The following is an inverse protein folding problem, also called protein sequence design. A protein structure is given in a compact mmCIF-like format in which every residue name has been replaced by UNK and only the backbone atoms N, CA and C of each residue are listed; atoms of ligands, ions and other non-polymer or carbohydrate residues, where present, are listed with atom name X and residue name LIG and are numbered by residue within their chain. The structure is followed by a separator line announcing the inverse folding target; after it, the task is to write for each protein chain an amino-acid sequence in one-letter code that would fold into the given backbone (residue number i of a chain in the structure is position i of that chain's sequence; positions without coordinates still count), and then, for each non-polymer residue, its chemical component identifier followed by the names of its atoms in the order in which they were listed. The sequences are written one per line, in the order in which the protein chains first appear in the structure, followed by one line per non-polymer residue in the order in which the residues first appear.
data_IF_775231516429
#
_entry.id   IF_775231516429
#
_cell.length_a   1.000
_cell.length_b   1.000
_cell.length_c   1.000
_cell.angle_alpha   90.00
_cell.angle_beta   90.00
_cell.angle_gamma   90.00
#
_symmetry.space_group_name_H-M   'P 1'
#
loop_
_entity.id
_entity.type
_entity.pdbx_description
1 polymer ?
#
# COMPACT_ATOMS: atom_id res chain seq x y z
N UNK A 1 22.09 -16.98 -0.46
CA UNK A 1 20.39 -16.19 -0.56
C UNK A 1 20.30 -15.04 -1.13
N UNK A 2 21.17 -14.18 -1.67
CA UNK A 2 20.84 -13.08 -2.41
C UNK A 2 20.04 -13.59 -3.94
N UNK A 3 20.63 -14.65 -4.72
CA UNK A 3 19.68 -14.87 -5.95
C UNK A 3 18.81 -15.47 -5.75
N UNK A 4 17.76 -15.90 -4.60
CA UNK A 4 16.60 -16.52 -5.16
C UNK A 4 16.16 -14.85 -4.74
N UNK A 5 15.72 -13.42 -4.03
CA UNK A 5 15.46 -12.38 -4.16
C UNK A 5 15.54 -11.58 -5.27
N UNK A 6 16.04 -11.68 -5.81
CA UNK A 6 16.47 -11.49 -7.26
C UNK A 6 15.77 -11.78 -8.41
N UNK A 7 15.47 -13.48 -8.36
CA UNK A 7 15.10 -14.04 -9.64
C UNK A 7 13.31 -14.11 -9.17
N UNK A 8 12.83 -13.82 -7.89
CA UNK A 8 11.48 -13.74 -7.44
C UNK A 8 10.95 -11.79 -7.81
N UNK A 9 12.05 -11.05 -7.51
CA UNK A 9 12.09 -9.41 -8.04
C UNK A 9 11.61 -9.95 -9.81
N UNK A 10 12.58 -10.53 -10.37
CA UNK A 10 12.67 -10.83 -11.94
C UNK A 10 11.23 -11.27 -12.62
N UNK A 11 11.14 -12.42 -11.81
CA UNK A 11 9.40 -13.43 -11.87
C UNK A 11 8.15 -12.06 -11.79
N UNK A 12 8.09 -11.32 -10.88
CA UNK A 12 7.11 -10.18 -10.31
C UNK A 12 7.24 -9.35 -11.29
N UNK A 13 8.36 -9.13 -11.83
CA UNK A 13 8.06 -8.41 -13.23
C UNK A 13 7.71 -9.03 -14.24
N UNK A 14 7.91 -10.40 -15.10
CA UNK A 14 7.24 -10.64 -15.82
C UNK A 14 5.86 -10.73 -15.60
N UNK A 15 5.59 -10.79 -14.61
CA UNK A 15 3.76 -10.94 -14.23
C UNK A 15 3.24 -9.52 -14.45
N UNK A 16 3.98 -8.63 -13.86
CA UNK A 16 3.32 -7.35 -14.29
C UNK A 16 2.96 -7.03 -15.94
N UNK A 17 4.11 -7.73 -16.73
CA UNK A 17 3.77 -7.26 -17.97
C UNK A 17 2.79 -7.59 -19.29
N UNK A 18 2.01 -9.01 -18.17
CA UNK A 18 0.66 -9.71 -18.84
C UNK A 18 -0.20 -9.14 -18.02
N UNK A 19 -0.13 -8.22 -17.06
CA UNK A 19 -1.27 -8.06 -15.71
C UNK A 19 -2.62 -7.31 -16.98
N UNK A 20 -3.91 -7.31 -16.36
CA UNK A 20 -5.13 -6.70 -16.64
C UNK A 20 -5.02 -5.82 -15.86
N UNK A 21 -5.16 -4.67 -16.07
CA UNK A 21 -5.37 -3.43 -15.36
C UNK A 21 -4.13 -2.57 -14.58
N UNK A 22 -4.66 -1.75 -13.51
CA UNK A 22 -3.12 -1.34 -12.84
C UNK A 22 -2.93 -2.49 -11.86
N UNK A 23 -1.50 -2.42 -11.46
CA UNK A 23 -1.31 -3.26 -10.68
C UNK A 23 -0.74 -2.76 -9.35
N UNK A 24 -0.90 -3.08 -8.08
CA UNK A 24 -1.06 -2.53 -6.60
C UNK A 24 -0.13 -3.87 -6.00
N UNK A 25 0.74 -3.13 -5.12
CA UNK A 25 1.33 -4.31 -4.31
C UNK A 25 0.55 -5.03 -3.48
N UNK A 26 0.79 -6.10 -2.89
CA UNK A 26 -0.17 -6.44 -2.01
C UNK A 26 -0.51 -5.78 -0.68
N UNK A 27 -1.57 -6.24 -0.60
CA UNK A 27 -2.07 -5.56 1.24
C UNK A 27 -1.36 -6.57 2.09
N UNK A 28 -0.39 -5.83 2.98
CA UNK A 28 -0.58 -6.33 4.49
C UNK A 28 -1.23 -5.91 5.64
N UNK A 29 -1.70 -6.78 6.14
CA UNK A 29 -1.97 -6.00 7.32
C UNK A 29 -1.05 -5.88 8.86
N UNK A 30 -0.50 -4.63 9.23
CA UNK A 30 0.34 -4.71 10.08
C UNK A 30 -0.43 -4.18 11.63
N UNK A 31 -1.74 -4.29 11.76
CA UNK A 31 -2.03 -4.16 13.25
C UNK A 31 -1.39 -4.93 14.38
N UNK A 32 -0.25 -4.48 14.82
CA UNK A 32 0.25 -5.12 16.12
C UNK A 32 0.13 -4.79 17.22
N UNK A 33 -0.36 -5.21 18.15
CA UNK A 33 -0.68 -4.98 19.71
C UNK A 33 0.40 -3.30 20.27
N UNK A 34 -0.08 -2.71 20.77
CA UNK A 34 0.72 -1.86 21.50
C UNK A 34 1.66 -2.02 22.32
N UNK A 35 0.87 -3.10 23.41
CA UNK A 35 1.23 -3.94 24.76
C UNK A 35 2.21 -4.56 24.22
N UNK A 36 2.74 -5.56 23.06
CA UNK A 36 3.54 -6.62 22.63
C UNK A 36 4.94 -5.83 22.87
N UNK A 37 5.31 -4.74 22.40
CA UNK A 37 6.37 -3.95 22.68
C UNK A 37 7.03 -3.26 23.18
N UNK A 38 7.47 -2.81 24.03
CA UNK A 38 8.95 -1.56 24.10
C UNK A 38 8.56 -0.60 23.14
N UNK A 39 7.68 0.80 24.03
CA UNK A 39 7.68 2.25 23.01
C UNK A 39 8.66 2.59 22.27
N UNK A 40 10.09 2.22 22.34
CA UNK A 40 11.45 1.85 21.32
C UNK A 40 11.30 1.02 20.15
N UNK A 41 10.37 0.26 19.95
CA UNK A 41 10.76 -0.44 18.87
C UNK A 41 9.27 -0.27 17.94
N UNK A 42 8.11 0.44 18.23
CA UNK A 42 7.06 0.39 17.18
C UNK A 42 7.39 1.35 15.89
N UNK A 43 8.25 2.16 16.25
CA UNK A 43 9.22 2.38 15.02
C UNK A 43 9.70 1.41 13.93
N UNK A 44 9.63 0.94 13.97
CA UNK A 44 9.39 -0.52 12.48
C UNK A 44 9.35 0.46 11.48
N UNK A 45 10.10 0.84 10.36
CA UNK A 45 9.46 1.62 8.97
C UNK A 45 8.90 0.85 8.32
N UNK A 46 7.76 1.22 8.75
CA UNK A 46 6.32 0.26 7.85
C UNK A 46 6.10 1.17 6.67
N UNK A 47 6.60 0.33 5.28
CA UNK A 47 6.75 0.80 4.01
C UNK A 47 5.00 0.88 3.36
N UNK A 48 4.34 1.98 3.21
CA UNK A 48 3.20 2.66 2.47
C UNK A 48 3.40 2.26 1.30
N UNK A 49 1.68 1.50 0.52
CA UNK A 49 1.20 1.73 -0.38
C UNK A 49 2.83 2.36 -1.31
N UNK A 50 2.45 3.89 -1.60
CA UNK A 50 2.63 4.59 -2.08
C UNK A 50 4.35 4.56 -2.07
N UNK A 51 5.01 4.66 -1.41
CA UNK A 51 6.38 3.90 -1.51
C UNK A 51 6.81 2.78 -2.01
N UNK A 52 6.22 1.61 -1.70
CA UNK A 52 6.18 0.45 -2.53
C UNK A 52 6.02 0.56 -4.36
N UNK A 53 4.95 1.64 -4.73
CA UNK A 53 4.67 1.70 -5.84
C UNK A 53 6.29 2.40 -6.55
N UNK A 54 6.75 3.42 -5.60
CA UNK A 54 8.31 3.99 -5.90
C UNK A 54 8.67 3.11 -5.90
N UNK A 55 9.36 2.56 -5.10
CA UNK A 55 10.13 1.00 -5.46
C UNK A 55 10.18 0.54 -6.58
N UNK A 56 8.82 0.01 -6.82
CA UNK A 56 8.45 -0.75 -7.81
C UNK A 56 8.74 -0.29 -9.33
N UNK A 57 8.81 1.22 -9.31
CA UNK A 57 9.50 1.63 -10.55
C UNK A 57 10.87 1.76 -10.88
N UNK A 58 11.33 1.86 -9.72
CA UNK A 58 13.37 1.62 -10.13
C UNK A 58 13.38 0.24 -10.45
N UNK A 59 14.13 0.14 -11.76
CA UNK A 59 15.31 -0.96 -12.32
C UNK A 59 15.53 -1.84 -11.00
N UNK A 60 15.89 -3.17 -11.66
CA UNK A 60 15.99 -4.03 -10.42
C UNK A 60 17.73 -3.56 -9.81
N UNK A 61 18.20 -3.11 -10.50
CA UNK A 61 19.69 -2.80 -10.33
C UNK A 61 19.60 -1.50 -8.86
N UNK A 62 18.44 -0.39 -9.70
CA UNK A 62 18.41 0.48 -8.75
C UNK A 62 17.65 0.59 -7.34
N UNK A 63 16.58 -0.81 -7.59
CA UNK A 63 16.02 -1.29 -5.89
C UNK A 63 17.21 -1.67 -5.54
N UNK A 64 18.04 -2.64 -5.43
CA UNK A 64 19.14 -3.68 -4.79
C UNK A 64 19.70 -2.88 -4.50
N UNK A 65 20.48 -1.79 -4.91
CA UNK A 65 21.29 -0.84 -4.98
C UNK A 65 21.03 0.38 -3.53
N UNK A 66 19.41 0.91 -3.59
CA UNK A 66 18.60 1.62 -2.29
C UNK A 66 18.33 1.01 -1.02
N UNK A 67 17.70 -0.65 -1.76
CA UNK A 67 17.54 -1.18 -0.40
C UNK A 67 18.88 -1.52 0.44
N UNK A 68 19.97 -1.93 0.03
CA UNK A 68 20.92 -2.44 0.70
C UNK A 68 21.76 -0.72 0.91
N UNK A 69 21.64 -0.30 1.05
CA UNK A 69 22.32 1.12 1.52
C UNK A 69 21.28 1.82 2.14
N UNK A 70 20.36 2.11 2.03
CA UNK A 70 19.03 2.90 2.89
C UNK A 70 18.99 2.35 3.97
N UNK A 71 18.03 0.91 3.94
CA UNK A 71 17.11 0.10 4.66
C UNK A 71 18.46 -1.23 5.50
N UNK A 72 19.18 -1.44 4.72
CA UNK A 72 20.24 -2.72 5.66
C UNK A 72 21.94 -1.78 5.79
N UNK A 73 21.74 -0.59 5.17
CA UNK A 73 23.24 0.07 5.85
C UNK A 73 24.09 -0.67 5.24
N UNK A 74 24.06 -1.11 4.42
CA UNK A 74 25.67 -1.81 3.52
C UNK A 74 26.20 -1.01 3.19
N UNK A 75 28.19 -1.44 3.11
CA UNK A 75 29.05 -0.32 2.09
C UNK A 75 28.81 -0.57 0.74
N UNK A 76 29.06 0.74 0.26
CA UNK A 76 29.20 0.54 -1.42
C UNK A 76 30.17 -0.49 -2.11
N UNK A 77 31.01 -0.80 -1.30
CA UNK A 77 32.26 -1.73 -1.42
C UNK A 77 31.14 -2.98 -1.75
N UNK A 78 30.99 -3.56 -0.26
CA UNK A 78 29.87 -4.64 -0.19
C UNK A 78 29.08 -4.96 -1.83
N UNK A 79 27.85 -3.75 -1.62
CA UNK A 79 26.96 -3.67 -2.48
C UNK A 79 27.61 -3.54 -3.88
N UNK A 80 28.97 -3.33 -4.53
CA UNK A 80 29.08 -3.77 -5.62
C UNK A 80 29.67 -4.81 -6.36
N UNK A 81 30.32 -5.61 -5.24
CA UNK A 81 30.44 -7.29 -5.14
C UNK A 81 29.05 -8.01 -5.79
N UNK A 82 27.48 -7.84 -5.25
CA UNK A 82 26.51 -8.38 -5.35
C UNK A 82 26.13 -7.55 -6.37
N UNK A 83 26.03 -6.54 -6.72
CA UNK A 83 25.62 -6.23 -7.60
C UNK A 83 26.50 -6.51 -9.34
N UNK A 84 27.64 -6.66 -8.95
CA UNK A 84 28.73 -6.56 -9.89
C UNK A 84 29.13 -5.51 -10.53
N UNK A 85 28.92 -4.27 -10.08
CA UNK A 85 29.39 -3.22 -10.49
C UNK A 85 30.54 -2.51 -9.92
N UNK A 86 31.23 -0.71 -10.64
CA UNK A 86 32.02 -0.21 -9.25
C UNK A 86 31.18 0.44 -8.35
N UNK A 87 31.82 0.61 -7.16
CA UNK A 87 31.72 1.24 -6.40
C UNK A 87 31.24 2.89 -6.57
N UNK A 88 31.55 3.89 -7.47
CA UNK A 88 31.59 4.29 -8.17
C UNK A 88 30.15 4.96 -8.93
N UNK A 89 29.92 3.63 -9.45
CA UNK A 89 28.56 3.47 -10.21
C UNK A 89 27.13 3.03 -9.23
N UNK A 90 27.29 2.20 -7.77
CA UNK A 90 26.18 2.26 -7.16
C UNK A 90 25.92 3.42 -6.21
N UNK A 91 27.28 4.59 -5.98
CA UNK A 91 27.39 5.75 -5.66
C UNK A 91 26.08 6.50 -5.96
N UNK A 92 26.20 6.72 -7.70
CA UNK A 92 25.53 7.18 -8.75
C UNK A 92 24.08 6.88 -8.83
N UNK A 93 24.02 5.59 -9.05
CA UNK A 93 22.84 4.54 -8.68
C UNK A 93 22.09 5.32 -7.42
N UNK A 94 22.72 4.51 -6.37
CA UNK A 94 21.78 5.33 -5.38
C UNK A 94 21.29 6.71 -5.10
N UNK A 95 22.23 7.69 -5.70
CA UNK A 95 22.00 9.12 -5.94
C UNK A 95 20.68 9.14 -6.62
N UNK A 96 20.76 8.70 -7.59
CA UNK A 96 19.64 8.76 -8.84
C UNK A 96 18.24 8.24 -8.12
N UNK A 97 17.78 7.24 -7.58
CA UNK A 97 17.23 6.01 -7.34
C UNK A 97 16.63 6.91 -5.81
N UNK A 98 17.55 7.89 -5.21
CA UNK A 98 17.04 8.19 -3.70
C UNK A 98 16.29 9.31 -4.22
N UNK A 99 16.62 10.29 -5.36
CA UNK A 99 16.16 11.07 -6.19
C UNK A 99 14.74 11.05 -6.62
N UNK A 100 14.80 9.76 -7.01
CA UNK A 100 13.36 9.32 -8.04
C UNK A 100 12.28 9.20 -6.75
N UNK A 101 12.38 8.53 -5.50
CA UNK A 101 11.50 8.15 -4.13
C UNK A 101 11.23 9.49 -3.67
N UNK A 102 12.16 10.59 -3.52
CA UNK A 102 11.83 12.08 -2.76
C UNK A 102 10.25 11.98 -3.00
N UNK A 103 9.44 12.25 -2.15
CA UNK A 103 8.34 13.05 -2.52
C UNK A 103 7.42 11.71 -1.27
N UNK A 104 7.67 11.07 -1.05
CA UNK A 104 6.85 10.01 0.14
C UNK A 104 7.14 10.48 1.63
N UNK A 105 6.59 11.42 2.35
CA UNK A 105 7.16 11.31 3.86
C UNK A 105 7.15 10.41 4.66
N UNK A 106 8.55 10.26 5.43
CA UNK A 106 8.97 8.93 6.31
C UNK A 106 7.53 8.81 7.21
N UNK A 107 6.92 7.88 7.87
CA UNK A 107 5.97 8.05 8.62
C UNK A 107 5.81 8.06 10.03
N UNK A 108 5.92 9.36 10.18
CA UNK A 108 5.44 9.81 11.75
C UNK A 108 4.38 9.48 12.69
N UNK A 109 4.63 9.41 13.74
CA UNK A 109 3.36 9.38 14.84
C UNK A 109 2.51 10.55 14.86
N UNK A 110 2.67 11.61 14.96
CA UNK A 110 1.31 12.61 14.52
C UNK A 110 0.43 12.60 12.97
N UNK A 111 1.56 12.10 11.95
CA UNK A 111 0.81 11.96 10.56
C UNK A 111 0.13 10.85 10.47
N UNK A 112 0.15 9.87 11.41
CA UNK A 112 -0.41 8.62 11.28
C UNK A 112 -1.91 8.58 12.07
N UNK A 113 -1.83 9.94 13.15
CA UNK A 113 -2.82 9.58 13.97
C UNK A 113 -3.84 11.00 12.89
N UNK A 114 -3.52 11.65 12.38
CA UNK A 114 -4.72 12.34 11.81
C UNK A 114 -4.83 11.41 10.24
N UNK A 115 -3.85 10.88 10.00
CA UNK A 115 -4.68 9.82 8.98
C UNK A 115 -5.36 9.00 8.89
N UNK A 116 -5.22 8.34 10.54
CA UNK A 116 -6.49 7.63 10.80
C UNK A 116 -7.77 8.66 10.95
N UNK A 117 -7.68 9.51 11.69
CA UNK A 117 -9.04 10.41 11.83
C UNK A 117 -9.35 10.70 10.21
N UNK A 118 -8.95 11.00 9.06
CA UNK A 118 -9.68 10.78 7.32
C UNK A 118 -9.85 9.97 7.33
N UNK A 119 -9.67 8.37 7.91
CA UNK A 119 -9.87 7.11 7.48
C UNK A 119 -11.24 7.09 7.54
N UNK A 120 -11.10 7.06 9.71
CA UNK A 120 -12.55 7.03 9.94
C UNK A 120 -13.55 7.94 9.14
N UNK A 121 -13.41 9.23 9.37
CA UNK A 121 -14.35 10.53 8.23
C UNK A 121 -14.27 9.04 6.93
N UNK A 122 -13.93 8.83 6.04
CA UNK A 122 -14.47 8.30 4.99
C UNK A 122 -15.03 6.87 4.83
N UNK A 123 -14.65 5.98 5.87
CA UNK A 123 -15.62 5.19 6.32
C UNK A 123 -16.93 5.42 6.92
N UNK A 124 -17.06 6.46 7.55
CA UNK A 124 -18.38 7.04 7.79
C UNK A 124 -19.23 7.36 7.28
N UNK A 125 -18.27 8.68 5.92
CA UNK A 125 -19.08 9.16 4.76
C UNK A 125 -19.41 7.16 3.73
N UNK A 126 -19.25 6.61 3.73
CA UNK A 126 -19.24 5.54 2.92
C UNK A 126 -20.46 4.29 3.48
N UNK A 127 -20.08 4.50 4.75
CA UNK A 127 -21.43 3.64 5.79
C UNK A 127 -22.72 4.17 5.73
N UNK A 128 -22.94 5.50 5.35
CA UNK A 128 -23.68 5.92 5.67
C UNK A 128 -24.74 6.45 3.89
N UNK A 129 -23.70 6.29 3.34
CA UNK A 129 -23.94 6.32 1.42
C UNK A 129 -23.60 8.08 1.32
N UNK A 130 -23.08 8.73 2.10
CA UNK A 130 -22.73 10.17 2.10
C UNK A 130 -21.66 10.29 1.33
N UNK A 131 -21.43 9.77 0.27
CA UNK A 131 -20.43 10.05 -0.71
C UNK A 131 -19.71 11.29 -1.18
N UNK A 132 -20.78 12.06 -1.18
CA UNK A 132 -20.19 14.11 -1.60
C UNK A 132 -19.56 14.44 0.17
N UNK A 133 -19.46 13.83 1.05
CA UNK A 133 -18.39 14.51 2.42
C UNK A 133 -17.01 13.69 1.97
N UNK A 134 -16.74 12.86 0.88
CA UNK A 134 -15.79 12.63 0.31
C UNK A 134 -15.08 13.72 -0.64
N UNK A 135 -15.92 14.76 -0.63
CA UNK A 135 -14.82 16.17 -1.27
C UNK A 135 -14.10 17.22 -0.16
N UNK A 136 -14.27 16.83 1.34
CA UNK A 136 -13.97 17.64 1.99
C UNK A 136 -12.21 16.93 2.52
N UNK A 137 -12.28 15.74 1.99
CA UNK A 137 -11.24 14.87 2.76
C UNK A 137 -9.89 14.57 1.43
N UNK A 138 -11.18 14.50 -0.02
CA UNK A 138 -9.75 14.45 -1.35
C UNK A 138 -9.03 15.61 -1.79
N UNK A 139 -7.79 15.78 -2.15
CA UNK A 139 -7.13 16.59 -2.84
C UNK A 139 -7.72 17.15 -4.06
N UNK A 140 -7.36 17.87 -4.98
CA UNK A 140 -8.63 18.07 -6.09
C UNK A 140 -7.55 16.98 -7.14
N UNK A 141 -6.37 16.96 -6.93
CA UNK A 141 -5.95 16.18 -7.84
C UNK A 141 -6.01 14.93 -7.69
N UNK A 142 -6.78 14.18 -6.64
CA UNK A 142 -6.68 12.86 -6.02
C UNK A 142 -6.70 11.89 -7.67
N UNK A 143 -6.24 10.27 -7.16
CA UNK A 143 -5.98 9.36 -8.23
C UNK A 143 -6.76 8.34 -7.32
N UNK A 144 -7.12 7.83 -7.84
CA UNK A 144 -7.88 6.30 -7.48
C UNK A 144 -7.07 5.22 -8.78
N UNK A 145 -6.69 4.31 -7.96
CA UNK A 145 -5.94 3.30 -8.57
C UNK A 145 -6.91 1.51 -8.03
N UNK A 146 -7.31 1.23 -8.74
CA UNK A 146 -7.87 0.04 -8.68
C UNK A 146 -7.38 -1.74 -8.92
N UNK A 147 -7.15 -2.45 -8.47
CA UNK A 147 -6.72 -3.55 -8.92
C UNK A 147 -7.06 -4.94 -8.75
N UNK A 148 -7.62 -5.46 -9.85
CA UNK A 148 -8.34 -6.81 -9.96
C UNK A 148 -8.25 -8.23 -10.36
N UNK A 149 -6.53 -7.87 -10.84
CA UNK A 149 -6.12 -8.60 -11.60
C UNK A 149 -6.21 -9.60 -12.76
N UNK A 150 -7.87 -8.90 -13.40
CA UNK A 150 -8.29 -9.26 -14.44
C UNK A 150 -9.51 -10.44 -14.16
N UNK A 151 -9.57 -10.68 -12.57
CA UNK A 151 -10.47 -11.92 -12.07
C UNK A 151 -12.06 -11.19 -11.94
N UNK A 152 -11.80 -9.79 -11.25
CA UNK A 152 -12.73 -9.37 -10.64
C UNK A 152 -13.12 -7.77 -11.62
N UNK A 153 -14.45 -7.62 -11.45
CA UNK A 153 -14.20 -5.97 -12.08
C UNK A 153 -14.26 -5.32 -11.25
N UNK A 154 -12.81 -4.52 -11.87
CA UNK A 154 -11.99 -3.37 -11.42
C UNK A 154 -11.66 -1.99 -12.57
N UNK A 155 -12.07 -0.54 -12.22
CA UNK A 155 -11.37 0.07 -13.28
C UNK A 155 -9.63 -0.41 -13.77
N UNK A 156 -9.86 -0.28 -15.31
CA UNK A 156 -8.72 -0.59 -16.19
C UNK A 156 -7.60 0.20 -16.22
N UNK A 157 -8.19 1.35 -15.67
CA UNK A 157 -7.22 3.07 -15.98
C UNK A 157 -7.56 3.50 -14.49
N UNK A 158 -6.46 4.48 -14.30
CA UNK A 158 -6.27 4.86 -12.95
C UNK A 158 -7.47 6.13 -13.23
N UNK A 159 -8.46 6.72 -11.90
CA UNK A 159 -9.27 7.45 -11.78
C UNK A 159 -8.77 8.64 -11.53
N UNK A 160 -9.22 9.95 -12.13
CA UNK A 160 -8.26 10.99 -11.52
C UNK A 160 -8.77 12.37 -11.59
N UNK A 161 -8.56 12.97 -10.70
CA UNK A 161 -9.87 13.92 -9.58
C UNK A 161 -11.18 13.29 -8.79
N UNK A 162 -11.26 14.47 -8.00
CA UNK A 162 -12.14 14.36 -6.72
C UNK A 162 -13.52 13.94 -7.34
N UNK A 163 -14.51 14.48 -8.55
CA UNK A 163 -15.89 14.37 -9.05
C UNK A 163 -15.78 12.91 -9.94
N UNK A 164 -14.68 12.49 -10.52
CA UNK A 164 -14.95 10.96 -11.18
C UNK A 164 -14.78 9.89 -9.74
N UNK A 165 -14.61 10.25 -8.83
CA UNK A 165 -13.88 9.31 -7.79
C UNK A 165 -15.14 9.36 -7.10
N UNK A 166 -15.98 10.33 -6.86
CA UNK A 166 -17.20 10.28 -6.19
C UNK A 166 -18.30 9.44 -7.10
N UNK A 167 -18.17 9.61 -7.89
CA UNK A 167 -19.27 9.01 -9.37
C UNK A 167 -18.79 7.97 -9.13
N UNK A 168 -17.48 7.71 -9.22
CA UNK A 168 -16.95 5.81 -8.83
C UNK A 168 -17.70 5.26 -7.32
N UNK A 169 -17.60 6.04 -6.50
CA UNK A 169 -17.61 5.34 -5.48
C UNK A 169 -19.81 5.74 -5.00
N UNK A 170 -20.24 6.55 -5.95
CA UNK A 170 -21.62 6.17 -6.06
C UNK A 170 -22.17 5.29 -6.65
N UNK A 171 -21.24 4.79 -7.63
CA UNK A 171 -21.64 3.95 -8.89
C UNK A 171 -21.51 2.33 -8.23
N UNK A 172 -20.33 2.26 -7.25
CA UNK A 172 -19.62 0.92 -6.95
C UNK A 172 -20.35 0.59 -5.37
N UNK A 173 -21.11 1.36 -4.35
CA UNK A 173 -21.07 1.36 -3.54
C UNK A 173 -22.72 0.69 -3.07
N UNK A 174 -23.71 0.91 -4.44
CA UNK A 174 -24.83 -0.13 -4.44
C UNK A 174 -24.76 -1.30 -4.47
N UNK A 175 -23.35 -1.95 -4.71
CA UNK A 175 -23.57 -3.26 -5.57
C UNK A 175 -22.72 -4.11 -4.12
N UNK A 176 -21.68 -3.45 -2.92
CA UNK A 176 -21.77 -3.81 -1.89
C UNK A 176 -22.20 -4.67 -0.91
N UNK A 177 -22.22 -6.07 -0.64
CA UNK A 177 -23.04 -6.55 -0.14
C UNK A 177 -23.18 -6.01 1.16
N UNK A 178 -24.86 -6.44 1.62
CA UNK A 178 -25.67 -5.12 2.55
C UNK A 178 -25.22 -4.93 3.95
N UNK A 179 -24.60 -6.75 3.79
CA UNK A 179 -24.17 -7.17 5.23
C UNK A 179 -22.69 -6.66 5.43
N UNK A 180 -21.98 -5.85 4.25
CA UNK A 180 -20.76 -6.05 4.21
C UNK A 180 -19.88 -4.73 5.34
N UNK A 181 -18.88 -5.16 6.28
CA UNK A 181 -18.50 -4.04 7.09
C UNK A 181 -17.29 -4.05 6.96
N UNK A 182 -16.78 -2.50 7.03
CA UNK A 182 -15.69 -1.70 6.79
C UNK A 182 -14.64 -1.72 8.01
N UNK A 183 -13.73 -2.40 8.25
CA UNK A 183 -12.63 -1.95 9.36
C UNK A 183 -11.37 -1.38 8.98
N UNK A 184 -11.49 -0.39 10.09
CA UNK A 184 -10.03 0.51 10.05
C UNK A 184 -8.74 -0.91 10.51
N UNK A 185 -7.90 -0.71 9.77
CA UNK A 185 -6.55 -1.38 9.62
C UNK A 185 -5.62 -1.01 9.30
N UNK A 186 -4.34 -1.11 9.78
CA UNK A 186 -2.77 -0.65 9.12
C UNK A 186 -2.85 -1.21 8.07
N UNK A 187 -3.32 -0.86 7.13
CA UNK A 187 -2.27 -1.68 5.61
C UNK A 187 -1.19 -1.22 5.00
N UNK A 188 -0.12 -2.15 4.71
CA UNK A 188 1.19 -1.17 4.75
C UNK A 188 1.42 -0.25 5.58
N UNK A 189 1.35 -0.58 6.42
CA UNK A 189 1.77 0.21 7.81
C UNK A 189 1.32 1.84 7.77
N UNK A 190 -0.15 1.55 7.31
CA UNK A 190 -0.63 2.96 7.43
C UNK A 190 -2.39 2.61 7.51
N UNK A 191 -2.79 3.50 8.22
CA UNK A 191 -4.67 3.35 8.23
C UNK A 191 -5.26 3.45 7.35
N UNK A 192 -5.84 2.06 6.98
CA UNK A 192 -6.62 2.06 5.52
C UNK A 192 -7.57 1.00 6.21
N UNK A 193 -8.53 0.55 5.04
CA UNK A 193 -9.39 -0.34 5.10
C UNK A 193 -9.75 -1.42 4.65
N UNK A 194 -10.11 -2.63 5.57
CA UNK A 194 -10.66 -3.91 5.17
C UNK A 194 -12.12 -4.05 5.01
N UNK A 195 -12.50 -4.25 3.97
CA UNK A 195 -14.11 -4.62 3.69
C UNK A 195 -14.26 -6.04 3.75
N UNK A 196 -15.22 -6.12 4.60
CA UNK A 196 -15.40 -7.90 4.75
C UNK A 196 -17.10 -8.12 4.39
N UNK A 197 -17.40 -9.29 3.94
CA UNK A 197 -18.51 -9.94 3.48
C UNK A 197 -18.88 -10.78 4.74
N UNK A 198 -19.37 -11.15 5.60
CA UNK A 198 -19.38 -11.39 7.23
C UNK A 198 -17.82 -11.59 7.29
N UNK A 199 -17.37 -12.35 7.35
CA UNK A 199 -15.59 -13.14 7.66
C UNK A 199 -14.76 -13.00 6.33
N UNK A 200 -15.16 -13.12 5.04
CA UNK A 200 -14.41 -12.68 4.14
C UNK A 200 -14.49 -11.16 3.21
N UNK A 201 -13.09 -11.38 3.66
CA UNK A 201 -11.88 -10.03 3.16
C UNK A 201 -12.58 -10.09 1.09
N UNK A 202 -12.84 -9.16 1.00
CA UNK A 202 -13.24 -8.61 -0.73
C UNK A 202 -12.55 -7.16 -1.13
N UNK A 203 -12.10 -6.54 -0.71
CA UNK A 203 -11.38 -4.95 -0.74
C UNK A 203 -10.41 -4.68 0.40
N UNK A 204 -9.25 -4.34 0.04
CA UNK A 204 -7.89 -3.69 0.81
C UNK A 204 -8.16 -2.20 0.48
N UNK A 205 -8.27 -1.21 0.97
CA UNK A 205 -8.20 -0.01 0.61
C UNK A 205 -6.33 0.80 1.55
N UNK A 206 -5.76 1.71 1.06
CA UNK A 206 -4.95 2.37 1.80
C UNK A 206 -4.98 3.48 0.75
N UNK A 207 -3.84 4.30 1.40
CA UNK A 207 -4.47 5.96 1.13
C UNK A 207 -2.84 6.63 1.11
N UNK A 208 -2.59 7.28 0.54
CA UNK A 208 -1.62 8.26 0.11
C UNK A 208 -2.23 9.79 1.12
N UNK A 209 -1.68 10.16 2.05
CA UNK A 209 -1.99 11.64 2.61
C UNK A 209 -1.32 12.90 2.36
N UNK A 210 -1.72 13.85 1.68
CA UNK A 210 -0.78 15.21 1.36
C UNK A 210 -1.24 15.84 2.54
N UNK A 211 -0.47 16.28 3.54
CA UNK A 211 -1.25 16.86 4.69
C UNK A 211 -2.44 16.00 5.74
N UNK A 212 -3.87 16.99 5.49
CA UNK A 212 -4.99 16.05 6.08
C UNK A 212 -5.85 15.67 4.97
N UNK A 213 -5.37 16.11 3.67
CA UNK A 213 -5.98 15.12 2.38
C UNK A 213 -5.31 14.25 1.89
N UNK A 214 -6.43 13.22 1.12
CA UNK A 214 -6.21 11.86 -0.03
C UNK A 214 -5.47 12.43 -1.12
N UNK A 215 -4.30 12.00 -1.31
CA UNK A 215 -3.56 12.49 -2.59
C UNK A 215 -4.05 11.12 -3.61
N UNK A 216 -4.25 10.06 -3.22
CA UNK A 216 -4.31 8.68 -3.63
C UNK A 216 -5.18 7.61 -2.81
N UNK A 217 -5.88 6.87 -3.40
CA UNK A 217 -6.71 5.60 -3.16
C UNK A 217 -5.97 4.49 -3.75
N UNK A 218 -5.87 3.60 -3.35
CA UNK A 218 -5.36 2.23 -3.69
C UNK A 218 -5.66 1.14 -3.00
N UNK A 219 -7.17 0.70 -3.95
CA UNK A 219 -7.80 -0.39 -3.70
C UNK A 219 -7.78 -1.73 -4.35
N UNK A 220 -7.57 -2.54 -3.78
CA UNK A 220 -6.96 -4.15 -3.85
C UNK A 220 -7.80 -4.62 -3.88
N UNK A 221 -8.68 -5.26 -5.16
CA UNK A 221 -10.24 -6.05 -5.49
C UNK A 221 -9.80 -7.72 -5.89
N UNK A 222 -8.39 -7.86 -5.96
CA UNK A 222 -7.80 -8.77 -6.84
C UNK A 222 -7.77 -10.78 -5.57
N UNK A 223 -8.62 -11.47 -6.22
CA UNK A 223 -8.85 -12.66 -4.91
C UNK A 223 -7.23 -13.26 -4.59
N UNK A 224 -6.52 -13.22 -5.29
CA UNK A 224 -5.41 -13.93 -4.80
C UNK A 224 -4.87 -12.85 -3.84
N UNK A 225 -4.61 -11.56 -4.09
CA UNK A 225 -3.85 -10.59 -3.37
C UNK A 225 -4.13 -10.86 -2.10
N UNK A 226 -5.94 -10.99 -1.89
CA UNK A 226 -6.60 -10.83 -0.84
C UNK A 226 -6.63 -12.15 0.15
N UNK A 227 -5.98 -12.70 -0.19
CA UNK A 227 -5.78 -14.38 0.15
C UNK A 227 -5.01 -14.12 1.61
N UNK A 228 -4.07 -13.19 1.67
CA UNK A 228 -2.83 -12.84 2.77
C UNK A 228 -3.70 -12.57 3.55
N UNK A 229 -4.11 -11.22 3.34
CA UNK A 229 -5.04 -10.76 4.09
C UNK A 229 -6.14 -11.51 5.13
N UNK A 230 -7.00 -12.41 4.24
CA UNK A 230 -7.71 -12.98 4.59
C UNK A 230 -6.87 -13.92 5.87
N UNK A 231 -5.83 -14.76 5.31
CA UNK A 231 -5.41 -15.85 6.52
C UNK A 231 -5.27 -15.02 7.85
N UNK A 232 -4.27 -13.53 7.40
CA UNK A 232 -4.38 -13.14 8.86
C UNK A 232 -4.99 -12.57 9.66
N UNK A 233 -6.10 -12.29 9.59
CA UNK A 233 -7.49 -11.87 10.19
C UNK A 233 -7.96 -12.82 10.61
N UNK A 234 -7.98 -14.10 10.06
CA UNK A 234 -8.49 -15.40 10.82
C UNK A 234 -7.08 -16.06 11.82
N UNK A 235 -5.70 -15.40 11.38
CA UNK A 235 -5.05 -16.58 12.51
C UNK A 235 -4.82 -15.80 13.65
N UNK A 236 -4.91 -13.93 13.71
CA UNK A 236 -5.40 -12.70 14.83
C UNK A 236 -6.53 -13.17 15.82
N UNK A 237 -7.95 -13.46 14.93
CA UNK A 237 -8.66 -13.82 15.85
C UNK A 237 -9.13 -15.20 16.81
N UNK A 238 -7.80 -16.22 16.08
CA UNK A 238 -7.60 -17.64 17.50
C UNK A 238 -6.68 -17.25 18.37
N UNK A 239 -5.95 -16.17 18.71
CA UNK A 239 -5.28 -15.66 19.90
C UNK A 239 -6.03 -15.59 20.98
N UNK A 240 -7.72 -15.17 21.23
CA UNK A 240 -7.80 -15.04 22.16
C UNK A 240 -8.77 -16.37 22.80
N UNK A 241 -8.68 -16.83 23.90
CA UNK A 241 -8.90 -17.86 24.63
C UNK A 241 -8.15 -18.96 24.59
N UNK A 242 -6.96 -19.53 25.39
CA UNK A 242 -6.57 -20.22 26.29
C UNK A 242 -6.10 -20.30 27.45
#
# INVERSE_FOLDING_TARGET
MTHRCIDLLKSARKQREVYVGPWLPEPIITDRNPDELSEQYVQKETISTAYLLLLQQLSWTERVVFLLREVLQFDYDEIAEIVNKSNANCRQIFSRAKRSIHGVPANGGEMHEKAGAVVEQFIQALSIGNVNQLLDLLSTDVTLITDGGGKVRAALHPILGMDRIIRFFAGTLPKVPAGASLQMRNVNGQPGIIALDGNQVFCAISFHMQGERIKAIYMVVNPDKLMAVQKEIQGSSGLGYA
#
